data_IF_329094753798
#
_entry.id   IF_329094753798
#
_cell.length_a   1.000
_cell.length_b   1.000
_cell.length_c   1.000
_cell.angle_alpha   90.00
_cell.angle_beta   90.00
_cell.angle_gamma   90.00
#
_symmetry.space_group_name_H-M   'P 1'
#
loop_
_entity.id
_entity.type
_entity.pdbx_description
1 polymer ?
#
# COMPACT_ATOMS: atom_id res chain seq x y z
N UNK A 1 -35.99 -33.08 7.78
CA UNK A 1 -35.45 -31.90 8.69
C UNK A 1 -34.41 -31.50 7.89
N UNK A 2 -34.62 -31.30 6.29
CA UNK A 2 -33.77 -31.12 5.46
C UNK A 2 -33.57 -29.91 4.57
N UNK A 3 -34.80 -29.16 4.74
CA UNK A 3 -35.39 -28.19 4.22
C UNK A 3 -34.58 -26.78 4.86
N UNK A 4 -34.30 -27.01 6.12
CA UNK A 4 -33.88 -25.91 7.25
C UNK A 4 -32.50 -25.86 7.11
N UNK A 5 -31.84 -26.77 7.16
CA UNK A 5 -30.03 -26.94 7.20
C UNK A 5 -29.49 -26.58 5.35
N UNK A 6 -30.85 -26.55 4.24
CA UNK A 6 -30.50 -26.07 2.79
C UNK A 6 -30.73 -24.57 2.58
N UNK A 7 -32.25 -23.93 3.51
CA UNK A 7 -31.96 -22.54 3.38
C UNK A 7 -31.05 -21.77 4.32
N UNK A 8 -30.59 -22.24 5.52
CA UNK A 8 -29.08 -21.74 6.33
C UNK A 8 -28.09 -21.72 5.77
N UNK A 9 -27.78 -22.89 4.70
CA UNK A 9 -26.88 -22.88 3.87
C UNK A 9 -26.73 -21.05 2.92
N UNK A 10 -27.64 -21.33 2.12
CA UNK A 10 -28.34 -20.24 1.40
C UNK A 10 -27.86 -18.86 1.68
N UNK A 11 -28.52 -18.89 2.99
CA UNK A 11 -28.70 -17.78 3.58
C UNK A 11 -27.21 -17.20 4.26
N UNK A 12 -26.29 -18.27 4.62
CA UNK A 12 -24.86 -18.17 5.13
C UNK A 12 -23.83 -17.34 3.30
N UNK A 13 -24.24 -18.52 2.97
CA UNK A 13 -24.22 -17.86 0.92
C UNK A 13 -24.27 -16.22 0.61
N UNK A 14 -25.57 -16.15 0.66
CA UNK A 14 -26.20 -14.64 0.79
C UNK A 14 -25.83 -13.64 1.30
N UNK A 15 -24.95 -13.46 2.30
CA UNK A 15 -24.65 -13.37 3.35
C UNK A 15 -23.00 -12.83 3.00
N UNK A 16 -22.40 -14.03 2.54
CA UNK A 16 -20.91 -13.44 2.43
C UNK A 16 -20.95 -12.99 1.12
N UNK A 17 -21.55 -13.20 0.21
CA UNK A 17 -21.67 -12.01 -1.15
C UNK A 17 -21.69 -10.63 -1.01
N UNK A 18 -22.87 -10.03 0.48
CA UNK A 18 -22.71 -9.17 0.41
C UNK A 18 -21.47 -7.81 1.10
N UNK A 19 -20.99 -9.21 1.21
CA UNK A 19 -19.50 -8.47 2.01
C UNK A 19 -18.34 -8.91 0.91
N UNK A 20 -18.29 -8.89 -0.14
CA UNK A 20 -17.51 -9.01 -1.29
C UNK A 20 -16.73 -7.20 -2.06
N UNK A 21 -18.26 -6.83 -1.86
CA UNK A 21 -17.78 -5.03 -2.65
C UNK A 21 -16.56 -4.53 -1.69
N UNK A 22 -16.48 -5.13 -0.57
CA UNK A 22 -15.42 -4.48 0.93
C UNK A 22 -13.70 -4.83 -0.01
N UNK A 23 -14.11 -5.74 -0.92
CA UNK A 23 -12.63 -5.73 -1.17
C UNK A 23 -12.03 -4.95 -2.81
N UNK A 24 -11.99 -3.66 -2.20
CA UNK A 24 -11.35 -2.43 -2.74
C UNK A 24 -9.58 -3.18 -3.37
N UNK A 25 -9.25 -3.69 -4.36
CA UNK A 25 -7.65 -4.08 -4.33
C UNK A 25 -7.46 -3.11 -5.13
N UNK A 26 -6.15 -2.30 -4.59
CA UNK A 26 -5.71 -1.49 -5.34
C UNK A 26 -4.99 -1.72 -6.17
N UNK A 27 -4.81 -1.22 -7.73
CA UNK A 27 -3.79 -2.26 -8.78
C UNK A 27 -2.74 -1.32 -8.63
N UNK A 28 -1.52 -2.45 -8.40
CA UNK A 28 0.18 -1.34 -8.26
C UNK A 28 0.79 -2.05 -9.37
N UNK A 29 1.99 -1.39 -9.68
CA UNK A 29 2.86 -2.15 -10.58
C UNK A 29 4.32 -1.70 -10.03
N UNK A 30 5.43 -2.58 -10.78
CA UNK A 30 6.61 -2.13 -10.46
C UNK A 30 6.59 -0.89 -11.44
N UNK A 31 7.43 0.02 -11.45
CA UNK A 31 8.23 1.09 -12.21
C UNK A 31 8.98 0.66 -13.39
N UNK A 32 9.29 -0.40 -12.71
CA UNK A 32 10.34 -1.29 -14.38
C UNK A 32 10.20 -3.16 -13.57
N UNK A 33 10.42 -3.57 -15.37
CA UNK A 33 10.07 -4.67 -15.55
C UNK A 33 11.15 -5.86 -14.94
N UNK A 34 11.06 -5.68 -13.26
CA UNK A 34 11.74 -6.93 -12.60
C UNK A 34 12.88 -6.39 -11.67
N UNK A 35 13.80 -5.14 -11.43
CA UNK A 35 14.41 -4.60 -10.82
C UNK A 35 14.62 -5.66 -9.59
N UNK A 36 16.14 -5.70 -9.65
CA UNK A 36 16.12 -6.22 -7.63
C UNK A 36 16.35 -5.20 -6.88
N UNK A 37 15.33 -5.49 -6.24
CA UNK A 37 15.27 -4.71 -4.64
C UNK A 37 15.47 -5.23 -3.55
N UNK A 38 16.14 -4.89 -2.60
CA UNK A 38 16.53 -5.68 -1.43
C UNK A 38 14.52 -5.25 -0.64
N UNK A 39 14.18 -4.56 -0.77
CA UNK A 39 12.58 -4.28 -0.42
C UNK A 39 11.69 -4.35 -1.28
N UNK A 40 10.87 -5.37 -1.40
CA UNK A 40 9.74 -5.63 -2.46
C UNK A 40 9.12 -5.65 -1.84
N UNK A 41 7.80 -4.73 -2.34
CA UNK A 41 6.45 -4.56 -1.98
C UNK A 41 5.53 -6.03 -2.67
N UNK A 42 5.06 -6.48 -1.66
CA UNK A 42 3.90 -7.46 -2.12
C UNK A 42 2.34 -7.28 -2.07
N UNK A 43 1.97 -5.63 -1.72
CA UNK A 43 0.57 -5.63 -1.45
C UNK A 43 0.10 -4.01 -1.20
N UNK A 44 -0.35 -3.48 -1.39
CA UNK A 44 -0.88 -1.87 -0.60
C UNK A 44 -2.64 -2.29 -0.63
N UNK A 45 -3.00 -1.95 1.13
CA UNK A 45 -4.19 -1.91 1.27
C UNK A 45 -4.20 -0.43 2.08
N UNK A 46 -5.87 0.22 1.87
CA UNK A 46 -5.62 1.50 1.90
C UNK A 46 -6.72 1.46 3.42
N UNK A 47 -6.98 1.99 4.43
CA UNK A 47 -8.08 1.94 4.72
C UNK A 47 -8.46 3.55 5.90
N UNK A 48 -9.46 4.22 5.47
CA UNK A 48 -10.92 3.46 5.06
C UNK A 48 -11.01 2.96 3.36
N UNK A 49 -10.98 1.74 2.72
CA UNK A 49 -11.41 1.34 1.74
C UNK A 49 -12.26 2.46 0.50
N UNK A 50 -13.02 3.77 0.98
CA UNK A 50 -13.11 4.05 0.91
C UNK A 50 -12.68 6.15 0.68
N UNK A 51 -11.83 6.22 -0.02
CA UNK A 51 -10.63 7.74 0.63
C UNK A 51 -11.71 8.81 0.07
N UNK A 52 -11.57 9.35 1.48
CA UNK A 52 -12.79 10.53 1.32
C UNK A 52 -12.06 11.61 1.48
N UNK A 53 -12.40 12.82 0.47
CA UNK A 53 -11.56 13.88 0.48
C UNK A 53 -11.72 14.64 1.78
N UNK A 54 -10.41 15.52 2.26
CA UNK A 54 -10.45 16.21 3.07
C UNK A 54 -10.18 15.50 4.61
N UNK A 55 -9.78 13.90 4.61
CA UNK A 55 -10.80 13.00 5.90
C UNK A 55 -8.83 12.35 5.71
N UNK A 56 -8.31 11.90 6.86
CA UNK A 56 -7.24 10.73 6.62
C UNK A 56 -7.82 9.68 6.15
N UNK A 57 -6.54 9.15 5.23
CA UNK A 57 -6.39 7.60 4.96
C UNK A 57 -5.46 7.03 5.12
N UNK A 58 -5.08 5.85 6.03
CA UNK A 58 -3.88 4.77 5.80
C UNK A 58 -3.67 3.65 5.19
N UNK A 59 -2.53 4.21 4.35
CA UNK A 59 -1.93 3.24 3.79
C UNK A 59 -1.01 2.37 4.28
N UNK A 60 -1.38 0.91 3.87
CA UNK A 60 -0.49 -0.34 4.51
C UNK A 60 0.07 -1.07 3.28
N UNK A 61 1.25 -0.64 3.59
CA UNK A 61 2.24 -1.02 2.34
C UNK A 61 3.04 -2.27 2.99
N UNK A 62 2.39 -3.89 2.67
CA UNK A 62 3.06 -5.07 3.02
C UNK A 62 4.47 -5.18 1.79
N UNK A 63 5.45 -5.78 2.59
CA UNK A 63 6.90 -5.45 1.86
C UNK A 63 7.60 -6.54 2.39
N UNK A 64 8.65 -7.06 1.67
CA UNK A 64 9.45 -7.81 2.07
C UNK A 64 10.85 -7.82 2.09
N UNK A 65 11.73 -8.13 2.28
CA UNK A 65 13.20 -7.93 2.47
C UNK A 65 14.49 -9.11 2.76
N UNK A 66 15.02 -9.46 1.97
CA UNK A 66 16.10 -10.43 1.84
C UNK A 66 17.07 -10.05 2.83
N UNK A 67 17.53 -8.94 3.48
CA UNK A 67 18.80 -8.25 3.80
C UNK A 67 18.20 -7.43 5.40
N UNK A 68 18.93 -7.53 5.90
CA UNK A 68 18.05 -6.83 7.15
C UNK A 68 18.41 -5.09 6.64
N UNK A 69 17.88 -4.15 6.73
CA UNK A 69 18.33 -2.73 6.97
C UNK A 69 18.16 -1.88 8.27
N UNK A 70 19.16 -1.33 8.26
CA UNK A 70 19.99 -0.29 9.55
C UNK A 70 19.21 0.92 9.18
N UNK A 71 18.96 1.04 8.02
CA UNK A 71 18.52 2.92 8.13
C UNK A 71 18.12 2.41 6.64
N UNK A 72 16.97 3.66 6.07
CA UNK A 72 16.95 4.61 5.08
C UNK A 72 15.86 5.31 4.89
N UNK A 73 15.15 5.55 3.75
CA UNK A 73 14.33 6.49 3.65
C UNK A 73 12.72 5.71 2.73
N UNK A 74 11.34 5.88 3.06
CA UNK A 74 10.49 6.17 1.86
C UNK A 74 10.33 7.56 1.69
N UNK A 75 9.95 7.84 0.15
CA UNK A 75 9.49 8.71 -0.59
C UNK A 75 8.40 8.49 -1.13
N UNK A 76 7.77 9.21 -1.31
CA UNK A 76 6.11 9.23 -1.60
C UNK A 76 5.93 10.39 -2.67
N UNK A 77 6.05 9.76 -4.04
CA UNK A 77 5.34 10.99 -5.18
C UNK A 77 4.63 10.93 -5.54
N UNK A 78 3.52 11.54 -5.33
CA UNK A 78 2.36 12.14 -5.96
C UNK A 78 1.83 12.50 -7.10
N UNK A 79 1.70 11.97 -8.06
CA UNK A 79 1.10 12.49 -9.79
C UNK A 79 -0.19 12.57 -9.66
N UNK A 80 -0.64 13.58 -10.65
CA UNK A 80 -2.13 14.05 -11.10
C UNK A 80 -1.68 14.35 -12.50
N UNK A 81 -2.40 13.49 -13.68
CA UNK A 81 -1.99 13.53 -15.24
C UNK A 81 -0.60 13.48 -15.81
N UNK A 82 0.45 13.10 -14.77
CA UNK A 82 1.66 13.15 -15.06
C UNK A 82 2.67 14.21 -14.76
N UNK A 83 1.81 15.04 -13.99
CA UNK A 83 2.05 16.14 -13.24
C UNK A 83 2.17 15.94 -11.99
N UNK A 84 3.54 15.73 -11.05
CA UNK A 84 4.12 15.78 -9.73
C UNK A 84 3.43 17.25 -9.35
N UNK A 85 2.48 16.62 -8.32
CA UNK A 85 1.67 17.55 -7.65
C UNK A 85 2.31 17.90 -6.06
N UNK A 86 2.69 16.40 -5.33
CA UNK A 86 3.34 16.29 -4.20
C UNK A 86 4.45 15.50 -4.08
N UNK A 87 5.24 16.01 -2.81
CA UNK A 87 6.60 14.67 -2.96
C UNK A 87 6.78 14.70 -1.06
N UNK A 88 6.71 13.81 -0.78
CA UNK A 88 6.95 13.65 0.96
C UNK A 88 8.65 13.02 0.93
N UNK A 89 9.24 12.79 2.11
CA UNK A 89 10.40 11.65 2.38
C UNK A 89 10.17 11.62 3.90
N UNK A 90 10.36 10.17 4.51
CA UNK A 90 10.17 10.08 5.47
C UNK A 90 11.08 9.09 5.81
N UNK A 91 12.35 8.80 7.04
CA UNK A 91 12.74 8.00 7.63
C UNK A 91 11.92 6.97 7.60
N UNK A 92 12.93 5.63 7.41
CA UNK A 92 11.73 4.42 7.52
C UNK A 92 11.85 4.21 8.57
N UNK A 93 13.30 4.00 9.42
CA UNK A 93 12.88 3.80 10.97
C UNK A 93 12.11 4.83 12.01
N UNK A 94 11.19 5.76 11.33
CA UNK A 94 9.96 6.56 11.90
C UNK A 94 8.99 5.92 12.05
N UNK A 95 8.94 5.28 10.74
CA UNK A 95 7.51 4.58 10.36
C UNK A 95 7.50 3.19 10.73
N UNK A 96 8.55 2.23 11.09
CA UNK A 96 9.23 1.24 11.55
C UNK A 96 10.00 1.16 13.15
N UNK A 97 10.27 -0.13 12.94
CA UNK A 97 11.22 -0.01 14.31
C UNK A 97 12.67 -0.49 13.62
N UNK A 98 13.72 -0.33 14.10
CA UNK A 98 15.13 -0.06 13.27
C UNK A 98 15.74 -1.19 14.05
N UNK A 99 16.97 -2.10 13.75
CA UNK A 99 17.09 -2.83 12.44
C UNK A 99 15.84 -3.35 11.57
N UNK A 100 15.05 -3.28 10.47
CA UNK A 100 14.25 -4.68 10.11
C UNK A 100 15.04 -5.41 9.62
N UNK A 101 14.19 -6.47 10.27
CA UNK A 101 15.31 -7.47 10.16
C UNK A 101 14.72 -8.64 8.73
N UNK A 102 15.37 -9.34 8.38
CA UNK A 102 14.85 -10.16 7.27
C UNK A 102 13.66 -10.66 7.00
N UNK A 103 12.70 -10.75 5.96
CA UNK A 103 11.05 -11.19 6.13
C UNK A 103 10.46 -10.16 5.75
N UNK A 104 9.35 -10.48 6.29
CA UNK A 104 7.85 -9.52 6.02
C UNK A 104 7.50 -8.50 6.91
N UNK A 105 7.86 -7.24 7.03
CA UNK A 105 7.16 -6.06 7.21
C UNK A 105 5.97 -5.41 6.61
N UNK A 106 5.73 -4.02 7.38
CA UNK A 106 4.46 -3.33 6.86
C UNK A 106 4.94 -2.05 7.02
N UNK A 107 4.93 -1.02 6.35
CA UNK A 107 4.71 0.04 6.02
C UNK A 107 3.79 0.71 6.19
N UNK A 108 3.26 1.87 7.55
CA UNK A 108 1.89 2.04 7.52
C UNK A 108 2.31 3.59 7.84
N UNK A 109 1.37 4.33 6.42
CA UNK A 109 1.69 5.92 6.96
C UNK A 109 0.12 6.38 6.82
N UNK A 110 0.07 7.62 7.31
CA UNK A 110 -1.64 8.14 7.09
C UNK A 110 -1.51 9.75 6.52
N UNK A 111 -2.21 9.51 5.93
CA UNK A 111 -2.24 10.78 5.04
C UNK A 111 -3.60 11.88 4.50
N UNK A 112 -3.60 12.68 5.35
CA UNK A 112 -4.91 13.82 4.78
C UNK A 112 -4.66 13.77 3.13
N UNK A 113 -5.74 13.61 2.27
CA UNK A 113 -5.70 13.75 1.02
C UNK A 113 -6.63 15.29 0.47
N UNK A 114 -6.31 16.04 -0.26
CA UNK A 114 -6.06 17.32 -0.67
C UNK A 114 -8.10 17.04 -0.85
N UNK A 115 -8.94 18.12 -0.26
CA UNK A 115 -10.24 18.22 -0.83
C UNK A 115 -10.85 18.07 -1.84
N UNK A 116 -10.25 18.70 -3.10
CA UNK A 116 -10.43 19.08 -4.23
C UNK A 116 -9.33 17.98 -4.85
N UNK A 117 -9.61 16.86 -5.53
CA UNK A 117 -8.91 15.55 -6.55
C UNK A 117 -9.50 15.70 -7.30
N UNK A 118 -9.57 15.53 -8.89
CA UNK A 118 -10.08 14.66 -9.52
C UNK A 118 -10.39 13.59 -9.99
N UNK A 119 -10.85 12.77 -10.46
CA UNK A 119 -11.10 11.47 -10.80
C UNK A 119 -9.89 10.18 -10.18
N UNK A 120 -9.29 10.51 -10.80
CA UNK A 120 -7.78 9.21 -10.76
C UNK A 120 -6.46 10.41 -10.39
N UNK A 121 -5.66 9.57 -9.47
CA UNK A 121 -4.17 10.07 -9.29
C UNK A 121 -3.40 8.70 -9.26
N UNK A 122 -2.20 8.83 -9.83
CA UNK A 122 -1.33 7.76 -9.97
C UNK A 122 0.09 8.56 -7.88
N UNK A 123 -0.17 7.40 -7.35
CA UNK A 123 1.08 7.18 -6.44
C UNK A 123 2.14 6.68 -6.95
N UNK A 124 3.29 7.34 -6.77
CA UNK A 124 4.74 6.58 -6.91
C UNK A 124 5.19 6.83 -5.67
N UNK A 125 5.63 5.36 -4.81
CA UNK A 125 6.19 4.81 -3.71
C UNK A 125 7.79 4.39 -4.28
N UNK A 126 8.46 5.45 -3.84
CA UNK A 126 9.74 4.62 -3.68
C UNK A 126 10.66 4.46 -2.30
N UNK A 127 11.48 3.38 -1.71
CA UNK A 127 11.93 2.61 -0.87
C UNK A 127 13.27 2.69 -0.89
N UNK A 128 14.04 3.39 -0.25
CA UNK A 128 15.47 3.46 -0.52
C UNK A 128 16.25 2.68 1.13
N UNK A 129 16.57 1.58 1.06
CA UNK A 129 17.58 0.77 2.24
C UNK A 129 18.51 1.19 2.18
N UNK A 130 19.18 1.17 3.55
CA UNK A 130 20.84 1.11 3.61
C UNK A 130 20.60 -0.27 4.27
N UNK A 131 21.35 -1.64 3.63
CA UNK A 131 21.64 -2.65 4.35
C UNK A 131 22.99 -2.80 5.13
N UNK A 132 22.76 -3.62 6.30
CA UNK A 132 24.01 -3.58 7.29
C UNK A 132 25.16 -3.63 6.51
N UNK A 133 25.74 -4.49 4.82
CA UNK A 133 26.28 -4.64 4.25
C UNK A 133 26.52 -3.11 2.84
N UNK A 134 26.04 -1.96 3.40
CA UNK A 134 25.99 -0.51 3.08
C UNK A 134 25.58 -0.66 1.73
N UNK A 135 25.16 -1.33 0.96
CA UNK A 135 23.95 -1.53 -0.31
C UNK A 135 22.96 -0.25 -0.14
N UNK A 136 23.13 0.55 -1.07
CA UNK A 136 21.96 1.42 -1.23
C UNK A 136 20.81 0.98 -2.26
N UNK A 137 19.53 0.34 -2.14
CA UNK A 137 18.58 0.07 -2.98
C UNK A 137 16.92 0.22 -3.16
N UNK A 138 17.01 0.54 -4.17
CA UNK A 138 15.73 1.13 -4.56
C UNK A 138 13.74 0.61 -4.85
N UNK A 139 13.26 0.35 -4.03
CA UNK A 139 12.21 -0.02 -5.12
C UNK A 139 10.78 0.39 -4.96
N UNK A 140 11.09 1.01 -6.40
CA UNK A 140 9.49 1.74 -6.95
C UNK A 140 7.94 1.07 -7.46
N UNK A 141 7.23 1.50 -7.23
CA UNK A 141 6.11 0.98 -7.10
C UNK A 141 5.06 2.28 -7.34
N UNK A 142 3.98 2.39 -8.50
CA UNK A 142 3.00 3.17 -9.10
C UNK A 142 1.22 2.12 -8.65
N UNK A 143 0.97 3.35 -7.71
CA UNK A 143 -0.69 2.39 -7.24
C UNK A 143 -1.55 3.46 -8.00
N UNK A 144 -2.63 3.61 -8.48
CA UNK A 144 -3.92 3.70 -8.96
C UNK A 144 -4.82 4.05 -8.17
N UNK A 145 -5.64 5.02 -7.80
CA UNK A 145 -6.96 5.10 -6.47
C UNK A 145 -8.05 5.88 -7.22
N UNK A 146 -9.30 5.36 -7.03
CA UNK A 146 -10.05 5.87 -7.70
C UNK A 146 -11.28 6.35 -6.55
N UNK A 147 -11.36 7.71 -6.88
CA UNK A 147 -12.52 8.58 -5.82
C UNK A 147 -13.89 8.31 -6.76
N UNK A 148 -14.99 8.10 -4.76
CA UNK A 148 -16.42 8.49 -5.53
C UNK A 148 -16.52 10.61 -5.20
#
# INVERSE_FOLDING_TARGET
>A
MDTVATQLKLALLAISLLFLPFLQATNFKYCDNGGNYVVKVNGIDISPNLVVNGKPATFFISTSTGQAISRGKAVIDVSYFGFHIYQETHPLCEETSCPIAVGNFVLSHNQVLPRLTPSSYSILMAVEGVTTRMQKEFGMMQGELTQL
#
